data_IF_822355533377
#
_entry.id   IF_822355533377
#
_cell.length_a   1.000
_cell.length_b   1.000
_cell.length_c   1.000
_cell.angle_alpha   90.00
_cell.angle_beta   90.00
_cell.angle_gamma   90.00
#
_symmetry.space_group_name_H-M   'P 1'
#
loop_
_entity.id
_entity.type
_entity.pdbx_description
1 polymer ?
#
# COMPACT_ATOMS: atom_id res chain seq x y z
N UNK A 1 35.38 -53.43 31.74
CA UNK A 1 34.46 -51.90 31.63
C UNK A 1 34.62 -51.69 30.17
N UNK A 2 33.25 -52.01 29.46
CA UNK A 2 32.87 -51.62 28.26
C UNK A 2 32.84 -50.00 28.02
N UNK A 3 33.41 -49.57 26.96
CA UNK A 3 33.60 -48.22 26.29
C UNK A 3 32.06 -47.67 26.32
N UNK A 4 31.20 -46.82 26.68
CA UNK A 4 30.26 -46.15 25.61
C UNK A 4 30.68 -45.32 24.58
N UNK A 5 30.22 -46.06 23.04
CA UNK A 5 30.52 -45.37 22.31
C UNK A 5 29.30 -44.68 21.77
N UNK A 6 30.02 -43.12 21.65
CA UNK A 6 28.85 -42.18 21.70
C UNK A 6 28.45 -41.81 20.64
N UNK A 7 26.83 -42.26 20.50
CA UNK A 7 26.34 -41.50 19.72
C UNK A 7 26.03 -40.28 18.65
N UNK A 8 26.80 -40.92 17.83
CA UNK A 8 26.74 -39.57 16.55
C UNK A 8 25.24 -39.24 16.26
N UNK A 9 24.53 -37.75 16.68
CA UNK A 9 24.03 -37.31 16.32
C UNK A 9 23.73 -37.49 14.80
N UNK A 10 22.45 -38.03 13.98
CA UNK A 10 22.53 -37.53 12.71
C UNK A 10 22.46 -36.28 11.95
N UNK A 11 23.39 -36.01 11.45
CA UNK A 11 23.51 -34.87 10.33
C UNK A 11 22.72 -34.07 9.96
N UNK A 12 22.03 -33.09 10.42
CA UNK A 12 20.85 -32.33 10.08
C UNK A 12 20.64 -32.29 8.41
N UNK A 13 19.82 -33.05 7.98
CA UNK A 13 19.13 -33.39 6.76
C UNK A 13 19.02 -32.11 5.68
N UNK A 14 19.17 -32.13 4.72
CA UNK A 14 19.40 -30.78 3.60
C UNK A 14 17.77 -30.13 4.27
N UNK A 15 17.78 -28.76 4.80
CA UNK A 15 16.88 -28.15 5.05
C UNK A 15 15.80 -27.77 4.74
N UNK A 16 14.91 -28.01 4.70
CA UNK A 16 13.66 -28.05 3.91
C UNK A 16 13.30 -27.05 3.20
N UNK A 17 13.48 -27.10 1.54
CA UNK A 17 12.89 -26.22 0.60
C UNK A 17 11.54 -25.16 0.87
N UNK A 18 12.44 -23.81 1.14
CA UNK A 18 11.15 -22.70 1.20
C UNK A 18 10.23 -22.68 0.34
N UNK A 19 9.25 -22.65 0.97
CA UNK A 19 8.10 -22.22 -0.07
C UNK A 19 8.57 -20.98 -1.06
N UNK A 20 8.44 -21.35 -2.17
CA UNK A 20 8.09 -19.67 -3.06
C UNK A 20 6.98 -19.12 -3.17
N UNK A 21 7.20 -17.99 -3.13
CA UNK A 21 5.70 -16.90 -3.39
C UNK A 21 6.23 -15.95 -4.54
N UNK A 22 5.12 -15.48 -5.15
CA UNK A 22 5.52 -14.85 -6.34
C UNK A 22 4.52 -13.38 -5.67
N UNK A 23 5.12 -11.87 -5.64
CA UNK A 23 4.44 -10.90 -5.42
C UNK A 23 4.67 -10.41 -6.41
N UNK A 24 3.48 -9.79 -7.16
CA UNK A 24 2.60 -8.62 -7.87
C UNK A 24 2.02 -7.47 -7.37
N UNK A 25 2.29 -7.00 -7.65
CA UNK A 25 1.43 -5.35 -7.78
C UNK A 25 1.26 -4.37 -9.11
N UNK A 26 0.40 -3.64 -9.20
CA UNK A 26 0.54 -2.58 -10.03
C UNK A 26 1.19 -1.93 -9.94
N UNK A 27 2.57 -1.54 -10.69
CA UNK A 27 3.55 -0.66 -10.31
C UNK A 27 2.91 0.98 -10.53
N UNK A 28 2.18 0.70 -10.68
CA UNK A 28 1.26 2.60 -11.32
C UNK A 28 0.17 2.76 -10.02
N UNK A 29 0.11 2.13 -9.29
CA UNK A 29 -0.59 2.15 -8.29
C UNK A 29 -0.23 1.98 -6.54
N UNK A 30 -0.59 3.16 -6.11
CA UNK A 30 0.17 3.56 -4.83
C UNK A 30 -0.32 1.97 -4.16
N UNK A 31 -1.77 1.81 -3.57
CA UNK A 31 -2.26 1.35 -3.09
C UNK A 31 -2.03 -0.35 -3.08
N UNK A 32 -1.34 -0.81 -4.29
CA UNK A 32 -1.07 -2.23 -4.74
C UNK A 32 0.44 -2.02 -3.99
N UNK A 33 1.29 -0.96 -4.57
CA UNK A 33 2.56 -1.24 -4.11
C UNK A 33 2.75 -1.09 -2.70
N UNK A 34 2.24 -0.76 -1.57
CA UNK A 34 1.86 -0.51 -0.29
C UNK A 34 1.28 -1.95 0.39
N UNK A 35 0.43 -2.46 -0.21
CA UNK A 35 -0.56 -3.34 0.30
C UNK A 35 0.66 -4.49 -0.07
N UNK A 36 1.37 -4.59 -1.23
CA UNK A 36 2.08 -5.86 -1.45
C UNK A 36 3.28 -5.78 -0.65
N UNK A 37 3.91 -4.67 0.02
CA UNK A 37 4.77 -4.38 0.72
C UNK A 37 4.19 -4.72 2.29
N UNK A 38 3.21 -4.36 2.85
CA UNK A 38 3.02 -4.61 3.89
C UNK A 38 2.74 -6.33 4.66
N UNK A 39 1.97 -6.62 3.19
CA UNK A 39 1.67 -8.52 3.31
C UNK A 39 3.53 -9.06 3.18
N UNK A 40 3.88 -8.89 2.30
CA UNK A 40 5.52 -9.02 2.38
C UNK A 40 6.08 -9.26 3.74
N UNK A 41 5.94 -7.88 4.51
CA UNK A 41 6.56 -7.80 5.67
C UNK A 41 6.28 -9.07 6.84
N UNK A 42 4.79 -9.63 6.52
CA UNK A 42 4.74 -10.55 6.85
C UNK A 42 4.73 -12.24 6.80
N UNK A 43 5.92 -12.09 5.68
CA UNK A 43 6.11 -13.98 4.95
C UNK A 43 8.01 -13.69 5.00
N UNK A 44 7.87 -13.56 5.57
CA UNK A 44 9.83 -13.44 5.81
C UNK A 44 10.33 -14.90 5.63
N UNK A 45 9.94 -15.70 6.09
CA UNK A 45 10.04 -17.00 6.51
C UNK A 45 9.85 -17.95 4.95
N UNK A 46 9.28 -17.28 4.22
CA UNK A 46 9.20 -17.69 2.36
C UNK A 46 10.08 -17.01 1.48
N UNK A 47 10.41 -18.01 0.51
CA UNK A 47 11.18 -17.74 -0.63
C UNK A 47 10.18 -16.17 -1.22
N UNK A 48 10.44 -15.25 -1.36
CA UNK A 48 9.50 -14.40 -2.11
C UNK A 48 10.45 -13.27 -3.33
N UNK A 49 9.85 -13.96 -4.41
CA UNK A 49 10.06 -12.93 -5.70
C UNK A 49 9.02 -12.15 -5.71
N UNK A 50 9.41 -10.80 -6.13
CA UNK A 50 8.97 -9.53 -6.08
C UNK A 50 8.33 -9.39 -7.80
N UNK A 51 7.07 -9.36 -8.30
CA UNK A 51 7.71 -8.46 -10.03
C UNK A 51 7.21 -7.29 -9.83
N UNK A 52 7.67 -6.29 -10.48
CA UNK A 52 7.32 -5.23 -10.68
C UNK A 52 6.52 -4.79 -11.94
N UNK A 53 5.51 -5.43 -12.01
CA UNK A 53 4.02 -6.04 -13.41
C UNK A 53 5.16 -4.99 -15.18
N UNK A 54 6.48 -5.00 -14.67
CA UNK A 54 6.91 -4.51 -16.39
C UNK A 54 7.13 -5.43 -17.17
N UNK A 55 7.15 -6.78 -16.87
CA UNK A 55 7.45 -7.88 -17.43
C UNK A 55 6.35 -8.74 -18.04
N UNK A 56 6.14 -8.04 -19.30
CA UNK A 56 5.15 -8.51 -20.36
C UNK A 56 4.38 -10.10 -19.72
N UNK A 57 3.11 -10.50 -19.72
CA UNK A 57 2.37 -11.95 -19.58
C UNK A 57 3.61 -13.31 -20.28
N UNK A 58 4.09 -12.56 -21.41
CA UNK A 58 4.75 -13.47 -22.07
C UNK A 58 6.46 -14.34 -21.38
N UNK A 59 7.21 -13.13 -20.43
CA UNK A 59 8.16 -13.43 -19.88
C UNK A 59 8.20 -14.59 -18.11
N UNK A 60 6.93 -14.81 -17.68
CA UNK A 60 6.31 -15.99 -16.89
C UNK A 60 6.24 -17.13 -16.91
N UNK A 61 7.54 -17.64 -18.18
CA UNK A 61 7.80 -18.89 -18.55
C UNK A 61 8.89 -19.83 -17.25
N UNK A 62 7.97 -19.82 -16.35
CA UNK A 62 8.82 -20.78 -15.18
C UNK A 62 9.35 -22.17 -15.35
N UNK A 63 10.27 -22.82 -15.81
CA UNK A 63 10.97 -24.02 -16.09
C UNK A 63 10.48 -24.33 -14.91
N UNK A 64 10.30 -26.07 -14.66
CA UNK A 64 9.31 -26.61 -13.83
C UNK A 64 9.61 -26.64 -12.05
N UNK A 65 11.20 -26.31 -11.97
CA UNK A 65 11.32 -26.11 -10.58
C UNK A 65 11.55 -24.55 -10.18
N UNK A 66 11.38 -23.59 -11.17
CA UNK A 66 10.90 -22.21 -10.73
C UNK A 66 9.59 -21.69 -10.79
N UNK A 67 8.18 -22.79 -10.51
CA UNK A 67 7.23 -22.15 -10.67
C UNK A 67 6.76 -22.06 -9.03
N UNK A 68 6.21 -20.48 -8.90
CA UNK A 68 5.88 -20.58 -7.40
C UNK A 68 4.68 -21.27 -6.77
N UNK A 69 4.77 -21.49 -5.51
CA UNK A 69 3.84 -22.27 -4.44
C UNK A 69 2.31 -22.15 -4.63
N UNK A 70 2.50 -20.63 -4.56
CA UNK A 70 1.68 -19.74 -4.26
C UNK A 70 1.75 -17.93 -4.97
N UNK A 71 0.44 -17.68 -5.11
CA UNK A 71 0.87 -16.03 -5.55
C UNK A 71 0.11 -14.92 -4.96
N UNK A 72 1.08 -13.74 -4.51
CA UNK A 72 -0.37 -12.78 -4.32
C UNK A 72 -0.26 -11.69 -5.23
N UNK A 73 -1.65 -11.67 -6.40
CA UNK A 73 -1.41 -10.34 -7.05
C UNK A 73 -2.43 -9.07 -6.75
N UNK A 74 -1.91 -7.53 -6.37
CA UNK A 74 -2.61 -6.76 -5.85
C UNK A 74 -3.11 -5.83 -7.49
N UNK A 75 -4.43 -5.66 -7.48
CA UNK A 75 -5.20 -4.75 -8.85
C UNK A 75 -4.41 -5.28 -10.30
N UNK A 76 -4.24 -6.19 -10.50
CA UNK A 76 -3.60 -7.12 -11.97
C UNK A 76 -4.65 -8.04 -12.06
N UNK A 77 -5.90 -7.83 -12.74
CA UNK A 77 -7.13 -8.68 -12.70
C UNK A 77 -6.07 -9.78 -14.11
N UNK A 78 -5.83 -9.30 -15.10
CA UNK A 78 -5.48 -9.84 -16.50
C UNK A 78 -3.97 -11.30 -16.04
N UNK A 79 -3.04 -10.37 -14.97
CA UNK A 79 -2.02 -11.32 -14.43
C UNK A 79 -2.91 -12.44 -13.54
N UNK A 80 -3.70 -12.36 -12.34
CA UNK A 80 -4.35 -13.26 -11.66
C UNK A 80 -4.69 -14.33 -12.59
N UNK A 81 -5.77 -14.06 -13.45
CA UNK A 81 -6.34 -15.51 -14.52
C UNK A 81 -5.24 -15.72 -15.20
N UNK A 82 -4.18 -15.16 -15.43
CA UNK A 82 -3.01 -16.18 -16.17
C UNK A 82 -2.24 -16.71 -15.31
N UNK A 83 -1.72 -16.83 -13.84
CA UNK A 83 -1.57 -17.41 -13.08
C UNK A 83 -2.22 -18.76 -12.83
N UNK A 84 -3.65 -18.15 -12.30
CA UNK A 84 -4.64 -19.40 -12.11
C UNK A 84 -4.83 -20.03 -13.26
N UNK A 85 -5.06 -19.80 -14.66
CA UNK A 85 -4.73 -20.31 -15.28
C UNK A 85 -3.80 -21.55 -15.88
N UNK A 86 -3.06 -21.40 -15.07
CA UNK A 86 -1.71 -22.64 -14.87
C UNK A 86 -1.36 -23.00 -13.88
N UNK A 87 -2.59 -23.01 -13.14
CA UNK A 87 -2.76 -23.79 -11.88
C UNK A 87 -1.88 -23.08 -10.98
N UNK A 88 -1.54 -21.74 -10.86
CA UNK A 88 -1.13 -21.43 -9.26
C UNK A 88 -2.16 -21.05 -8.35
N UNK A 89 -2.32 -21.13 -7.86
CA UNK A 89 -2.82 -20.90 -6.32
C UNK A 89 -2.56 -19.25 -6.24
N UNK A 90 -3.59 -18.39 -6.35
CA UNK A 90 -3.75 -17.03 -6.54
C UNK A 90 -4.73 -16.65 -5.23
N UNK A 91 -4.15 -15.80 -4.58
CA UNK A 91 -4.99 -14.74 -3.68
C UNK A 91 -4.39 -13.30 -4.68
N UNK A 92 -5.73 -13.18 -4.70
CA UNK A 92 -6.37 -11.63 -5.95
C UNK A 92 -6.94 -10.63 -4.57
N UNK A 93 -6.02 -9.51 -4.62
CA UNK A 93 -6.52 -8.64 -3.36
C UNK A 93 -6.94 -6.81 -4.43
N UNK A 94 -7.69 -6.55 -4.34
CA UNK A 94 -8.11 -5.22 -4.84
C UNK A 94 -7.81 -4.17 -3.43
N UNK A 95 -6.50 -3.31 -3.91
CA UNK A 95 -6.08 -2.81 -2.53
C UNK A 95 -6.39 -1.33 -2.53
N UNK A 96 -6.79 -0.90 -3.92
CA UNK A 96 -7.14 0.68 -4.35
C UNK A 96 -9.01 0.82 -4.06
N UNK A 97 -8.72 1.86 -3.67
CA UNK A 97 -10.74 2.75 -3.32
C UNK A 97 -10.98 2.41 -4.49
N UNK A 98 -12.29 1.88 -5.18
CA UNK A 98 -13.18 2.40 -6.28
C UNK A 98 -14.76 2.58 -5.49
N UNK A 99 -15.17 3.87 -6.44
CA UNK A 99 -16.64 4.18 -5.93
C UNK A 99 -17.75 3.12 -6.79
N UNK A 100 -17.33 2.39 -7.71
CA UNK A 100 -18.28 0.94 -7.93
C UNK A 100 -17.74 -0.25 -7.55
N UNK A 101 -18.47 -1.19 -8.45
CA UNK A 101 -18.26 -2.45 -7.73
C UNK A 101 -16.98 -3.15 -8.48
N UNK A 102 -16.41 -3.81 -7.19
CA UNK A 102 -15.21 -4.21 -7.81
C UNK A 102 -15.38 -5.73 -9.24
N UNK A 103 -14.14 -5.64 -9.82
CA UNK A 103 -14.70 -6.57 -10.89
C UNK A 103 -14.26 -7.98 -10.25
N UNK A 104 -14.98 -8.80 -11.30
CA UNK A 104 -14.81 -10.63 -10.99
C UNK A 104 -13.66 -10.89 -11.34
N UNK A 105 -12.71 -11.18 -10.60
CA UNK A 105 -11.68 -11.90 -10.76
C UNK A 105 -11.47 -13.25 -10.61
N UNK A 106 -11.44 -14.54 -11.36
CA UNK A 106 -10.85 -15.82 -11.18
C UNK A 106 -9.87 -16.04 -10.00
N UNK A 107 -9.54 -16.58 -9.26
CA UNK A 107 -8.60 -16.51 -8.19
C UNK A 107 -8.45 -17.58 -7.03
N UNK A 108 -8.06 -18.31 -6.11
CA UNK A 108 -8.56 -19.11 -5.26
C UNK A 108 -8.50 -18.20 -3.54
N UNK A 109 -8.32 -17.12 -3.61
CA UNK A 109 -9.06 -16.48 -2.71
C UNK A 109 -9.46 -14.86 -3.12
N UNK A 110 -10.39 -14.10 -3.15
CA UNK A 110 -10.26 -12.86 -3.51
C UNK A 110 -10.68 -11.64 -2.57
N UNK A 111 -9.88 -10.81 -2.06
CA UNK A 111 -9.52 -10.19 -0.97
C UNK A 111 -9.90 -8.31 -1.28
N UNK A 112 -10.60 -8.07 -0.75
CA UNK A 112 -10.97 -6.48 -0.42
C UNK A 112 -10.25 -5.95 0.75
N UNK A 113 -9.19 -4.97 0.40
CA UNK A 113 -8.97 -3.61 1.61
C UNK A 113 -10.06 -3.05 1.77
N UNK A 114 -10.85 -3.11 2.67
CA UNK A 114 -12.04 -2.63 3.07
C UNK A 114 -11.83 -1.81 4.45
N UNK A 115 -11.34 -1.07 5.09
CA UNK A 115 -10.97 -0.77 6.15
C UNK A 115 -13.09 -0.51 7.06
N UNK A 116 -13.10 -1.44 8.24
CA UNK A 116 -14.59 -1.39 8.37
C UNK A 116 -15.30 -0.11 9.16
N UNK A 117 -14.45 0.98 9.22
CA UNK A 117 -15.14 2.44 9.32
C UNK A 117 -15.27 3.10 8.23
N UNK A 118 -15.08 2.24 7.06
CA UNK A 118 -14.90 3.25 6.40
C UNK A 118 -16.29 3.43 5.20
N UNK A 119 -17.07 3.89 5.38
CA UNK A 119 -18.94 3.76 4.67
C UNK A 119 -18.57 3.41 3.47
N UNK A 120 -18.44 2.29 3.06
CA UNK A 120 -18.10 1.54 1.48
C UNK A 120 -19.66 0.79 1.03
N UNK A 121 -19.43 0.70 -0.25
CA UNK A 121 -20.27 -0.32 -1.14
C UNK A 121 -20.33 -1.59 -0.74
N UNK A 122 -21.23 -2.15 0.01
CA UNK A 122 -20.36 -3.48 0.56
C UNK A 122 -19.95 -4.52 -0.44
N UNK A 123 -18.72 -5.12 -0.18
CA UNK A 123 -18.24 -6.35 -1.27
C UNK A 123 -19.00 -7.72 -1.41
N UNK A 124 -20.42 -7.58 -0.66
CA UNK A 124 -20.57 -8.34 -0.82
C UNK A 124 -21.68 -9.09 -1.94
N UNK A 125 -21.51 -9.96 -2.58
CA UNK A 125 -22.07 -10.74 -3.48
C UNK A 125 -21.65 -12.46 -3.37
N UNK A 126 -22.31 -13.13 -2.93
CA UNK A 126 -22.08 -14.66 -3.51
C UNK A 126 -20.68 -14.41 -4.33
N UNK A 127 -20.03 -14.88 -3.99
CA UNK A 127 -18.87 -14.99 -5.18
C UNK A 127 -17.89 -13.86 -4.96
N UNK A 128 -18.10 -12.85 -4.48
CA UNK A 128 -17.27 -11.46 -4.10
C UNK A 128 -16.35 -11.41 -3.26
N UNK A 129 -15.44 -10.67 -3.21
CA UNK A 129 -14.17 -10.23 -2.41
C UNK A 129 -14.49 -10.27 -1.05
N UNK A 130 -13.53 -10.97 -0.54
CA UNK A 130 -13.70 -10.94 1.09
C UNK A 130 -12.90 -9.93 1.58
N UNK A 131 -13.53 -8.85 2.77
CA UNK A 131 -12.92 -7.61 3.46
C UNK A 131 -11.65 -8.21 4.25
N UNK A 132 -10.62 -7.75 3.91
CA UNK A 132 -9.10 -8.27 4.79
C UNK A 132 -9.07 -7.04 6.11
N UNK A 133 -9.79 -6.30 6.07
CA UNK A 133 -9.65 -5.06 6.75
C UNK A 133 -8.84 -4.17 6.85
N UNK A 134 -8.01 -3.26 7.71
CA UNK A 134 -7.27 -2.29 7.40
C UNK A 134 -5.84 -2.99 7.49
N UNK A 135 -4.79 -2.75 5.89
CA UNK A 135 -3.49 -3.52 5.47
C UNK A 135 -2.49 -2.07 6.51
N UNK A 136 -2.32 -2.61 7.92
CA UNK A 136 -1.66 -1.69 8.78
C UNK A 136 0.13 -1.60 8.21
N UNK A 137 1.41 -0.15 8.39
CA UNK A 137 2.37 -0.35 8.37
C UNK A 137 2.89 -1.43 9.37
N UNK A 138 4.12 -1.88 8.49
CA UNK A 138 4.71 -3.08 9.94
C UNK A 138 5.17 -2.69 11.20
N UNK A 139 5.40 -1.05 11.14
CA UNK A 139 5.24 -0.02 11.97
C UNK A 139 4.42 0.69 12.91
N UNK A 140 4.14 0.53 13.54
CA UNK A 140 2.89 1.59 14.26
C UNK A 140 2.78 2.60 15.11
N UNK A 141 4.78 2.89 15.03
CA UNK A 141 5.26 3.64 16.06
C UNK A 141 5.73 4.65 14.81
N UNK A 142 5.59 6.45 15.22
CA UNK A 142 5.82 7.27 14.59
C UNK A 142 7.39 7.76 15.18
N UNK A 143 8.77 8.28 14.61
CA UNK A 143 9.93 9.06 14.97
C UNK A 143 9.62 9.61 16.13
N UNK A 144 10.32 9.69 17.23
CA UNK A 144 10.24 10.91 18.17
C UNK A 144 11.06 12.79 17.75
N UNK A 145 11.69 12.42 16.57
CA UNK A 145 12.01 13.46 15.79
C UNK A 145 11.78 13.78 14.83
N UNK A 146 10.50 13.80 14.34
CA UNK A 146 9.88 13.94 13.28
C UNK A 146 10.08 15.84 12.90
N UNK A 147 10.63 15.60 11.39
CA UNK A 147 10.58 16.87 11.06
C UNK A 147 10.53 16.96 9.41
N UNK A 148 10.28 17.88 8.59
CA UNK A 148 9.69 18.14 7.41
C UNK A 148 8.45 17.86 7.36
N UNK A 149 7.56 17.61 5.67
CA UNK A 149 6.66 17.24 5.15
C UNK A 149 6.42 15.78 4.68
N UNK A 150 5.91 14.79 4.38
CA UNK A 150 5.70 14.04 3.46
C UNK A 150 4.24 14.77 2.72
N UNK A 151 4.80 14.67 1.00
CA UNK A 151 3.61 14.95 0.22
C UNK A 151 3.21 12.97 -0.35
N UNK A 152 2.14 12.62 0.04
CA UNK A 152 1.79 11.96 -0.74
C UNK A 152 1.03 11.29 -1.84
N UNK A 153 1.34 11.88 -3.28
CA UNK A 153 0.73 11.67 -4.28
C UNK A 153 0.37 10.68 -5.27
N UNK A 154 -0.92 10.57 -5.48
CA UNK A 154 -1.52 9.25 -6.26
C UNK A 154 -2.05 10.23 -7.58
N UNK A 155 -1.58 9.80 -8.89
CA UNK A 155 -2.14 9.93 -10.19
C UNK A 155 -2.77 8.66 -11.09
N UNK A 156 -2.72 7.92 -10.62
CA UNK A 156 -3.49 6.15 -11.22
C UNK A 156 -4.50 7.15 -11.96
N UNK A 157 -4.36 6.62 -13.04
CA UNK A 157 -5.57 6.91 -14.19
C UNK A 157 -6.10 8.31 -14.02
N UNK A 158 -5.14 9.11 -13.78
CA UNK A 158 -5.46 10.97 -13.97
C UNK A 158 -4.79 10.99 -15.26
N UNK A 159 -5.93 11.91 -16.55
CA UNK A 159 -5.19 12.09 -17.92
C UNK A 159 -3.83 12.98 -17.79
N UNK A 160 -2.74 12.87 -18.38
CA UNK A 160 -1.52 13.87 -18.48
C UNK A 160 -1.65 14.77 -18.64
N UNK A 161 -2.73 15.96 -19.14
CA UNK A 161 -3.72 17.22 -19.22
C UNK A 161 -3.55 17.96 -17.72
N UNK A 162 -4.05 16.67 -16.77
CA UNK A 162 -5.02 16.97 -15.42
C UNK A 162 -3.71 17.10 -14.44
N UNK A 163 -2.87 16.43 -14.83
CA UNK A 163 -1.47 15.87 -13.79
C UNK A 163 -0.61 17.26 -13.95
N UNK A 164 -0.09 17.69 -15.36
CA UNK A 164 0.47 18.52 -15.67
C UNK A 164 -0.01 20.11 -14.78
N UNK A 165 -1.33 20.35 -15.33
CA UNK A 165 -1.78 21.40 -14.51
C UNK A 165 -2.06 21.29 -12.89
N UNK A 166 -2.15 20.21 -12.08
CA UNK A 166 -2.10 20.05 -10.91
C UNK A 166 -0.47 20.29 -10.44
N UNK A 167 0.20 19.69 -11.50
CA UNK A 167 2.07 19.70 -10.67
C UNK A 167 2.37 20.58 -11.11
N UNK A 168 1.95 21.55 -11.79
CA UNK A 168 2.54 22.98 -12.00
C UNK A 168 1.62 23.95 -10.80
N UNK A 169 0.29 23.58 -10.47
CA UNK A 169 -0.22 24.55 -9.79
C UNK A 169 -0.16 23.93 -8.07
N UNK A 170 -1.32 23.72 -7.81
CA UNK A 170 -1.84 22.93 -6.64
C UNK A 170 -0.39 22.52 -6.13
N UNK A 171 -0.07 21.26 -6.39
CA UNK A 171 1.03 20.31 -5.91
C UNK A 171 2.81 21.48 -5.89
N UNK A 172 2.79 22.79 -6.63
CA UNK A 172 4.05 22.97 -6.62
C UNK A 172 4.01 24.29 -5.53
N UNK A 173 2.47 24.76 -5.18
CA UNK A 173 2.37 25.60 -4.22
C UNK A 173 2.44 25.24 -2.44
N UNK A 174 1.51 23.96 -2.77
CA UNK A 174 1.91 22.94 -1.16
C UNK A 174 3.15 22.77 -1.32
N UNK A 175 4.24 22.29 -1.89
CA UNK A 175 5.46 21.45 -1.90
C UNK A 175 6.45 23.21 -1.58
N UNK A 176 6.05 24.02 -1.88
CA UNK A 176 6.77 25.29 -1.78
C UNK A 176 6.92 26.17 -0.59
N UNK A 177 5.34 25.87 0.04
CA UNK A 177 4.79 26.41 1.46
C UNK A 177 5.09 25.03 2.64
N UNK A 178 5.52 24.07 1.52
CA UNK A 178 5.87 22.82 2.81
C UNK A 178 7.17 23.22 3.07
N UNK A 179 8.51 23.26 2.20
CA UNK A 179 9.87 23.31 2.40
C UNK A 179 9.45 24.99 3.41
N UNK A 180 9.33 26.28 2.70
CA UNK A 180 8.85 27.46 3.80
C UNK A 180 8.70 27.38 5.27
N UNK A 181 7.91 26.17 5.70
CA UNK A 181 7.33 26.33 6.83
C UNK A 181 8.06 24.57 7.79
N UNK A 182 8.69 23.82 6.46
CA UNK A 182 8.93 22.54 7.65
C UNK A 182 10.43 22.43 7.41
N UNK A 183 10.98 23.56 6.11
CA UNK A 183 13.14 23.29 5.81
C UNK A 183 12.73 22.09 4.96
N UNK A 184 12.03 21.13 4.53
CA UNK A 184 12.47 19.84 3.84
C UNK A 184 10.89 19.22 3.69
N UNK A 185 10.70 18.94 2.53
CA UNK A 185 9.88 18.21 1.64
C UNK A 185 10.27 16.66 0.92
N UNK A 186 9.49 15.84 1.21
CA UNK A 186 9.36 14.23 0.38
C UNK A 186 8.25 14.34 -0.18
N UNK A 187 8.29 13.97 -1.69
CA UNK A 187 7.12 14.03 -2.28
C UNK A 187 7.22 12.47 -3.16
N UNK A 188 6.37 11.54 -2.55
CA UNK A 188 6.23 10.38 -3.15
C UNK A 188 5.04 10.05 -4.02
N UNK A 189 5.35 9.57 -5.12
CA UNK A 189 4.20 9.19 -6.64
C UNK A 189 4.32 7.97 -7.03
N UNK A 190 3.06 7.66 -7.24
CA UNK A 190 2.93 6.32 -7.49
C UNK A 190 2.60 6.21 -9.46
N UNK A 191 3.17 7.27 -10.12
CA UNK A 191 3.28 7.24 -11.18
C UNK A 191 3.75 8.48 -12.05
N UNK A 192 4.52 8.89 -12.64
CA UNK A 192 4.90 10.01 -13.81
C UNK A 192 5.61 11.09 -12.74
N UNK A 193 6.48 9.99 -11.73
CA UNK A 193 7.40 11.29 -10.99
C UNK A 193 8.50 11.65 -11.73
N UNK A 194 8.73 11.10 -12.85
CA UNK A 194 9.65 12.60 -14.05
C UNK A 194 8.59 13.69 -14.14
N UNK A 195 7.80 13.87 -14.43
CA UNK A 195 6.39 14.60 -14.60
C UNK A 195 6.62 15.61 -13.21
N UNK A 196 6.79 14.75 -12.21
CA UNK A 196 6.49 15.47 -11.00
C UNK A 196 8.02 16.36 -10.73
N UNK A 197 8.63 15.76 -11.06
CA UNK A 197 10.36 16.32 -10.79
C UNK A 197 10.18 17.38 -11.64
N UNK A 198 9.83 17.03 -12.78
CA UNK A 198 10.25 18.18 -13.46
C UNK A 198 9.13 19.83 -12.96
N UNK A 199 7.83 19.56 -12.50
CA UNK A 199 7.26 21.10 -12.32
C UNK A 199 7.82 21.28 -11.29
N UNK A 200 8.46 20.36 -10.27
CA UNK A 200 9.34 20.85 -8.62
C UNK A 200 10.57 21.01 -8.67
N UNK A 201 11.02 20.79 -9.94
CA UNK A 201 12.52 21.27 -10.20
C UNK A 201 13.56 22.48 -9.30
N UNK A 202 12.54 23.35 -10.03
CA UNK A 202 12.87 24.61 -9.00
C UNK A 202 12.89 25.31 -7.66
N UNK A 203 12.16 24.55 -6.95
CA UNK A 203 11.90 24.36 -5.06
C UNK A 203 13.23 23.87 -4.58
N UNK A 204 13.78 24.33 -4.11
CA UNK A 204 14.98 23.93 -3.48
C UNK A 204 14.18 22.97 -1.79
N UNK A 205 14.85 22.20 -1.71
CA UNK A 205 13.93 21.60 -0.81
C UNK A 205 13.04 20.50 -0.64
N UNK A 206 12.45 20.21 -1.92
CA UNK A 206 12.05 19.06 -2.10
C UNK A 206 13.02 17.79 -2.62
N UNK A 207 12.12 16.63 -2.19
CA UNK A 207 12.85 15.65 -2.87
C UNK A 207 11.52 14.53 -3.95
N UNK A 208 11.85 14.55 -4.93
CA UNK A 208 10.88 13.46 -5.03
C UNK A 208 10.91 11.96 -5.37
N UNK A 209 10.24 11.05 -4.98
CA UNK A 209 10.55 9.94 -4.94
C UNK A 209 9.33 9.13 -5.40
N UNK A 210 9.83 8.12 -5.96
CA UNK A 210 9.15 7.09 -7.11
C UNK A 210 8.38 5.87 -5.70
N UNK A 211 7.24 5.60 -5.59
CA UNK A 211 6.01 4.95 -4.44
C UNK A 211 7.11 3.08 -4.75
N UNK A 212 7.55 3.30 -6.07
CA UNK A 212 7.88 1.86 -6.22
C UNK A 212 9.23 1.63 -5.64
N UNK A 213 10.20 2.27 -5.25
CA UNK A 213 11.67 2.35 -4.68
C UNK A 213 11.71 2.96 -3.19
N UNK A 214 10.64 3.22 -2.78
CA UNK A 214 10.31 4.08 -1.58
C UNK A 214 10.04 3.51 -0.81
N UNK A 215 10.45 3.33 1.00
CA UNK A 215 9.65 2.70 1.80
C UNK A 215 8.56 4.24 2.34
N UNK A 216 7.40 4.17 1.56
CA UNK A 216 6.45 5.27 2.61
C UNK A 216 6.09 5.01 3.31
N UNK A 217 5.81 3.94 4.52
CA UNK A 217 5.88 3.58 6.13
C UNK A 217 6.92 4.29 6.65
N UNK A 218 8.05 4.09 6.56
CA UNK A 218 8.91 4.44 6.97
C UNK A 218 9.08 6.33 6.69
N UNK A 219 9.52 6.97 5.12
CA UNK A 219 8.78 7.92 5.52
C UNK A 219 7.59 8.71 6.35
N UNK A 220 6.35 8.58 6.17
CA UNK A 220 5.43 8.68 7.13
C UNK A 220 5.54 9.20 8.52
N UNK A 221 6.94 7.81 8.87
CA UNK A 221 7.05 7.57 10.16
C UNK A 221 8.01 8.93 10.54
N UNK A 222 8.80 9.52 10.19
CA UNK A 222 9.60 10.52 10.09
C UNK A 222 9.29 11.97 9.92
N UNK A 223 8.33 11.63 9.02
CA UNK A 223 7.85 13.30 8.76
C UNK A 223 6.83 13.51 9.83
N UNK A 224 6.62 15.15 9.79
CA UNK A 224 5.93 16.16 11.30
C UNK A 224 4.66 16.12 10.57
N UNK A 225 4.87 17.08 9.03
CA UNK A 225 3.29 17.10 8.88
C UNK A 225 3.41 16.00 7.29
N UNK A 226 2.09 15.34 7.23
CA UNK A 226 1.88 14.87 6.19
C UNK A 226 0.25 15.30 5.54
N UNK A 227 0.01 15.29 4.23
CA UNK A 227 -0.22 15.82 2.98
C UNK A 227 -0.29 15.10 2.00
N UNK A 228 -1.77 14.44 1.54
CA UNK A 228 -1.81 13.35 0.38
C UNK A 228 -3.00 13.27 -0.40
N UNK A 229 -2.66 12.80 -1.68
CA UNK A 229 -3.78 12.13 -2.22
C UNK A 229 -4.73 11.66 -1.42
N UNK A 230 -6.44 11.46 -1.83
CA UNK A 230 -7.47 10.53 -1.28
C UNK A 230 -7.16 9.19 -1.73
N UNK A 231 -6.55 8.10 -0.57
CA UNK A 231 -5.75 7.04 -0.90
C UNK A 231 -6.10 6.11 0.12
N UNK A 232 -6.31 4.93 0.07
CA UNK A 232 -6.57 3.57 1.42
C UNK A 232 -5.30 4.24 1.96
N UNK A 233 -4.37 3.73 1.20
CA UNK A 233 -2.99 4.19 1.79
C UNK A 233 -2.09 4.87 2.87
N UNK A 234 -3.08 6.48 2.16
CA UNK A 234 -2.75 7.46 3.05
C UNK A 234 -3.45 7.24 4.44
N UNK A 235 -4.88 7.10 3.96
CA UNK A 235 -6.14 7.40 5.26
C UNK A 235 -5.56 5.75 6.48
N UNK A 236 -4.97 4.92 5.61
CA UNK A 236 -4.35 3.91 6.65
C UNK A 236 -3.20 4.10 7.45
N UNK A 237 -2.57 4.60 6.75
CA UNK A 237 -1.32 5.47 7.63
C UNK A 237 -1.62 5.78 8.62
N UNK A 238 -2.42 7.27 8.19
CA UNK A 238 -2.50 8.28 9.20
C UNK A 238 -3.59 7.57 10.93
N UNK A 239 -4.26 6.71 10.78
CA UNK A 239 -5.32 6.23 11.31
C UNK A 239 -4.19 4.85 12.23
N UNK A 240 -3.41 4.63 11.41
CA UNK A 240 -2.84 3.12 12.20
C UNK A 240 -2.19 4.00 13.10
N UNK A 241 -1.16 5.23 12.76
CA UNK A 241 -0.63 5.57 13.88
C UNK A 241 -0.81 6.87 14.60
N UNK A 242 -2.53 6.83 14.42
CA UNK A 242 -2.87 8.57 15.16
C UNK A 242 -2.46 9.45 14.75
N UNK A 243 -1.74 10.12 13.64
CA UNK A 243 -1.20 10.69 12.80
C UNK A 243 -2.44 12.06 12.08
N UNK A 244 -2.00 12.91 12.24
CA UNK A 244 -2.61 14.30 11.12
C UNK A 244 -2.55 13.39 9.80
N UNK A 245 -3.52 14.31 9.29
CA UNK A 245 -3.70 13.81 7.71
C UNK A 245 -4.28 15.43 7.66
N UNK A 246 -3.29 15.98 6.21
CA UNK A 246 -4.78 16.85 5.22
C UNK A 246 -4.56 16.26 4.11
N UNK A 247 -5.71 16.19 3.17
CA UNK A 247 -6.13 15.50 1.92
C UNK A 247 -5.46 16.23 0.88
N UNK A 248 -5.11 16.28 -0.37
CA UNK A 248 -4.90 17.37 -1.15
C UNK A 248 -6.11 17.25 -2.19
N UNK A 249 -6.74 18.49 -3.33
CA UNK A 249 -7.89 17.96 -3.75
C UNK A 249 -7.70 16.74 -4.35
N UNK A 250 -8.81 16.07 -4.92
CA UNK A 250 -9.09 14.97 -5.35
C UNK A 250 -9.17 15.26 -6.96
N UNK A 251 -8.52 14.11 -7.50
CA UNK A 251 -8.15 14.31 -8.96
C UNK A 251 -8.99 13.67 -9.89
N UNK A 252 -9.52 12.56 -9.29
CA UNK A 252 -10.35 11.66 -10.31
C UNK A 252 -11.65 11.90 -8.93
N UNK A 253 -12.69 11.11 -9.71
CA UNK A 253 -13.87 10.10 -9.30
C UNK A 253 -13.43 9.45 -8.19
N UNK A 254 -12.79 8.66 -7.67
CA UNK A 254 -12.74 7.36 -7.18
C UNK A 254 -12.07 7.95 -5.74
N UNK A 255 -11.21 9.06 -6.00
CA UNK A 255 -10.50 10.36 -4.59
C UNK A 255 -11.81 10.99 -3.94
N UNK A 256 -12.70 11.66 -4.81
CA UNK A 256 -13.78 12.26 -4.35
C UNK A 256 -14.58 11.65 -3.92
N UNK A 257 -15.13 10.36 -4.32
CA UNK A 257 -15.78 9.54 -3.85
C UNK A 257 -15.25 8.70 -2.01
N UNK A 258 -13.97 8.49 -2.27
CA UNK A 258 -12.77 7.96 -0.87
C UNK A 258 -13.45 9.49 0.09
N UNK A 259 -12.72 10.75 -0.55
CA UNK A 259 -12.50 12.01 0.18
C UNK A 259 -13.19 12.31 1.19
N UNK A 260 -14.81 11.88 0.87
CA UNK A 260 -16.19 12.77 0.31
C UNK A 260 -16.79 11.09 1.83
N UNK A 261 -16.34 10.09 1.45
CA UNK A 261 -16.69 9.09 2.44
C UNK A 261 -15.66 9.18 3.66
N UNK A 262 -14.92 9.40 3.64
CA UNK A 262 -14.11 9.80 4.80
C UNK A 262 -14.63 10.48 5.45
N UNK A 263 -14.66 11.84 5.02
CA UNK A 263 -15.06 13.00 5.96
C UNK A 263 -16.58 12.89 6.60
N UNK A 264 -16.74 11.52 6.41
CA UNK A 264 -18.68 10.97 6.83
C UNK A 264 -18.49 10.33 7.92
N UNK A 265 -17.03 9.61 8.11
CA UNK A 265 -16.99 9.04 9.48
C UNK A 265 -15.74 9.66 10.05
N UNK A 266 -14.86 11.08 9.57
CA UNK A 266 -14.05 11.03 10.52
C UNK A 266 -13.36 12.97 9.57
N UNK A 267 -13.24 13.64 10.45
CA UNK A 267 -12.86 15.07 10.60
C UNK A 267 -11.32 14.96 9.67
N UNK A 268 -10.82 15.00 8.36
CA UNK A 268 -10.32 15.23 7.90
C UNK A 268 -9.90 16.55 6.92
N UNK A 269 -8.85 17.47 6.98
CA UNK A 269 -9.30 18.52 6.37
C UNK A 269 -9.29 18.61 4.99
N UNK A 270 -9.06 18.89 3.57
CA UNK A 270 -8.93 18.93 2.86
C UNK A 270 -7.81 20.62 2.04
N UNK A 271 -6.78 20.32 1.67
CA UNK A 271 -5.74 22.03 1.52
C UNK A 271 -6.80 22.62 0.38
N UNK A 272 -6.88 23.81 0.66
CA UNK A 272 -7.88 24.58 0.36
C UNK A 272 -6.82 26.00 -0.10
N UNK A 273 -6.20 26.09 0.80
CA UNK A 273 -5.29 27.25 0.87
C UNK A 273 -3.84 26.23 1.58
N UNK A 274 -2.69 26.43 0.65
CA UNK A 274 -1.63 26.05 1.46
C UNK A 274 -1.19 26.98 2.11
N UNK A 275 -1.38 28.35 2.36
CA UNK A 275 -0.54 29.55 3.25
C UNK A 275 -1.44 29.28 4.51
N UNK A 276 -2.41 28.24 4.89
CA UNK A 276 -3.37 28.33 6.08
C UNK A 276 -2.07 27.79 7.39
N UNK A 277 -2.07 28.47 8.36
CA UNK A 277 -1.06 27.94 9.47
C UNK A 277 -1.51 26.64 10.11
N UNK A 278 -2.81 26.72 9.75
CA UNK A 278 -3.32 25.55 10.67
C UNK A 278 -2.79 23.76 10.04
N UNK A 279 -2.54 24.10 8.53
CA UNK A 279 -2.13 23.06 7.74
C UNK A 279 -0.81 22.28 8.34
N UNK A 280 0.13 23.65 8.39
CA UNK A 280 1.63 23.06 9.52
C UNK A 280 2.27 22.65 10.46
N UNK A 281 1.06 23.19 11.90
CA UNK A 281 1.31 23.31 12.80
C UNK A 281 -0.26 21.91 13.28
N UNK A 282 -0.20 20.63 13.03
CA UNK A 282 -1.38 19.86 13.51
C UNK A 282 -1.13 19.02 14.65
N UNK A 283 -1.84 19.20 15.83
CA UNK A 283 -1.94 18.76 16.96
C UNK A 283 -1.77 17.27 16.92
N UNK A 284 -0.64 16.29 17.16
CA UNK A 284 -0.95 15.17 17.53
C UNK A 284 -2.21 14.65 18.11
N UNK A 285 -2.48 15.16 19.50
CA UNK A 285 -3.61 14.95 20.17
C UNK A 285 -4.90 15.02 19.51
N UNK A 286 -5.25 15.91 18.65
CA UNK A 286 -6.75 16.41 17.80
C UNK A 286 -6.59 15.09 16.78
N UNK A 287 -5.52 15.02 16.19
CA UNK A 287 -5.26 13.57 15.13
C UNK A 287 -5.91 12.16 15.87
N UNK A 288 -5.58 12.00 16.83
CA UNK A 288 -5.35 10.84 17.41
C UNK A 288 -6.91 10.73 18.18
N UNK A 289 -7.96 11.95 18.53
CA UNK A 289 -8.80 12.15 18.78
C UNK A 289 -9.87 11.92 17.76
N UNK A 290 -9.32 12.02 16.68
CA UNK A 290 -10.05 12.17 15.24
C UNK A 290 -10.08 10.70 14.65
N UNK A 291 -9.30 10.14 15.09
CA UNK A 291 -9.42 8.76 14.65
C UNK A 291 -9.87 7.98 15.75
N UNK A 292 -9.91 8.02 16.84
CA UNK A 292 -10.23 7.22 18.30
C UNK A 292 -11.75 7.17 18.07
N UNK A 293 -12.49 7.98 17.63
CA UNK A 293 -13.51 8.37 17.47
C UNK A 293 -14.34 6.87 16.32
N UNK A 294 -13.61 6.25 15.86
CA UNK A 294 -14.00 5.18 14.73
C UNK A 294 -14.04 3.66 15.52
N UNK A 295 -13.50 4.07 16.86
CA UNK A 295 -13.68 2.22 17.53
C UNK A 295 -12.26 1.61 17.26
N UNK A 296 -11.66 0.64 17.90
CA UNK A 296 -10.76 -0.32 18.14
C UNK A 296 -11.13 -0.69 16.46
N UNK A 297 -10.24 -0.43 15.62
CA UNK A 297 -9.50 -1.07 14.13
C UNK A 297 -8.74 -2.08 14.21
N UNK A 298 -9.22 -3.50 13.39
CA UNK A 298 -8.22 -4.51 13.25
C UNK A 298 -6.76 -4.49 12.53
N UNK A 299 -6.04 -3.95 12.73
CA UNK A 299 -4.63 -3.66 12.23
C UNK A 299 -4.26 -4.94 11.48
N UNK A 300 -4.95 -6.03 11.78
CA UNK A 300 -4.43 -7.45 11.17
C UNK A 300 -4.51 -8.16 9.38
N UNK A 301 -4.95 -6.89 8.78
CA UNK A 301 -5.44 -6.88 7.54
C UNK A 301 -4.51 -7.51 6.61
N UNK A 302 -3.31 -7.36 6.86
CA UNK A 302 -1.92 -7.67 6.17
C UNK A 302 -1.33 -9.53 6.23
N UNK A 303 -1.61 -9.37 8.16
CA UNK A 303 -1.48 -10.09 8.75
C UNK A 303 -2.33 -11.54 7.93
N UNK A 304 -3.52 -11.34 7.80
CA UNK A 304 -4.93 -12.87 6.98
C UNK A 304 -4.36 -12.83 5.94
N UNK A 305 -4.10 -11.51 5.11
CA UNK A 305 -3.59 -11.99 3.60
C UNK A 305 -2.35 -12.86 3.63
N UNK A 306 -1.13 -12.56 4.57
CA UNK A 306 -0.03 -13.20 4.72
C UNK A 306 -0.05 -15.05 5.24
N UNK A 307 -1.32 -14.87 5.74
CA UNK A 307 -1.56 -16.39 6.56
C UNK A 307 -2.26 -17.06 5.42
N UNK A 308 -3.45 -16.06 4.60
CA UNK A 308 -4.00 -17.38 3.19
C UNK A 308 -3.02 -17.55 2.58
N UNK A 309 -1.89 -16.58 2.08
CA UNK A 309 -0.70 -17.07 1.11
C UNK A 309 -0.10 -18.64 1.67
N UNK A 310 -0.33 -18.50 2.73
CA UNK A 310 0.86 -19.57 3.41
C UNK A 310 -0.07 -20.71 3.43
N UNK A 311 -1.38 -20.61 3.52
CA UNK A 311 -2.00 -21.95 3.09
C UNK A 311 -2.04 -22.24 2.12
N UNK A 312 -2.17 -21.54 1.03
CA UNK A 312 -2.16 -21.78 -0.17
C UNK A 312 -0.84 -22.79 -0.48
N UNK A 313 0.25 -21.86 -0.01
CA UNK A 313 1.54 -22.64 -0.33
C UNK A 313 2.06 -23.60 0.06
N UNK A 314 1.41 -23.76 1.13
CA UNK A 314 1.22 -24.83 1.87
C UNK A 314 1.05 -27.04 1.92
N UNK A 315 -0.97 -26.28 1.43
CA UNK A 315 -1.74 -27.77 1.07
C UNK A 315 -2.87 -26.90 0.07
N UNK A 316 -2.31 -26.86 -1.56
CA UNK A 316 -2.87 -25.89 -2.77
C UNK A 316 -3.77 -26.79 -2.41
N UNK A 317 -5.57 -26.28 -2.31
CA UNK A 317 -6.62 -26.52 -2.57
C UNK A 317 -6.91 -27.03 -4.44
N UNK A 318 -7.42 -28.48 -4.88
CA UNK A 318 -7.52 -28.36 -6.12
C UNK A 318 -8.93 -26.68 -6.43
N UNK A 319 -8.32 -26.94 -7.35
CA UNK A 319 -8.98 -25.70 -7.87
C UNK A 319 -9.54 -25.65 -9.33
#
# INVERSE_FOLDING_TARGET
MPAHDEGAFPAHGPAPARRRLLLVADPRQLDSVTARRRIAAHLREMDLVVETGRSEEREWIWRGADRPDAALVCDLPAVAQALTARGVPVVYLHSGYRAQGLPAVTAAAVRAHAPAWLPGPRVAGPGGARPTGLLAPARLVRDRTRTGCLLLVSVHQVPGRDLAAFADGPLRAVAEEAVHRTGRCDVVCDGEAETTAAALAHTTGVRVHDARTVDVDALHAAARVFVASPTLTALTLAQSRGAPLALLPPLDHDQDDLARRTRQAVRVPTVTDPADPALWSPADADARSAWSGLGPDDLRGAQRVARTLRQLALAPIAF
#
